data_IF_730205058887
#
_entry.id   IF_730205058887
#
_cell.length_a   1.000
_cell.length_b   1.000
_cell.length_c   1.000
_cell.angle_alpha   90.00
_cell.angle_beta   90.00
_cell.angle_gamma   90.00
#
_symmetry.space_group_name_H-M   'P 1'
#
loop_
_entity.id
_entity.type
_entity.pdbx_description
1 polymer ?
#
# COMPACT_ATOMS: atom_id res chain seq x y z
N UNK A 1 -38.07 97.48 -2.76
CA UNK A 1 -39.19 97.65 -2.83
C UNK A 1 -39.82 95.93 -2.27
N UNK A 2 -40.19 96.04 -1.30
CA UNK A 2 -41.05 94.53 -0.65
C UNK A 2 -40.83 93.40 -0.69
N UNK A 3 -40.70 92.63 0.05
CA UNK A 3 -40.64 91.33 0.67
C UNK A 3 -42.32 90.96 0.55
N UNK A 4 -42.91 89.50 0.46
CA UNK A 4 -43.17 89.00 1.06
C UNK A 4 -43.37 87.24 0.51
N UNK A 5 -42.99 86.32 1.12
CA UNK A 5 -43.67 85.33 1.63
C UNK A 5 -43.97 84.16 1.14
N UNK A 6 -44.36 83.06 1.18
CA UNK A 6 -44.88 81.25 1.38
C UNK A 6 -44.76 80.58 0.62
N UNK A 7 -44.77 78.86 0.20
CA UNK A 7 -44.55 78.18 1.66
C UNK A 7 -44.84 76.99 0.99
N UNK A 8 -44.52 75.87 1.43
CA UNK A 8 -45.17 74.04 1.40
C UNK A 8 -44.35 73.57 0.43
N UNK A 9 -43.87 72.22 0.74
CA UNK A 9 -44.28 70.79 1.37
C UNK A 9 -43.21 70.08 1.07
N UNK A 10 -42.36 69.21 2.18
CA UNK A 10 -41.38 68.18 1.55
C UNK A 10 -42.19 67.01 2.15
N UNK A 11 -42.50 66.35 0.74
CA UNK A 11 -42.76 64.98 1.46
C UNK A 11 -41.82 64.09 1.22
N UNK A 12 -40.82 63.43 2.23
CA UNK A 12 -40.00 62.09 1.83
C UNK A 12 -40.27 60.72 1.83
N UNK A 13 -40.20 60.06 1.21
CA UNK A 13 -40.68 58.49 0.68
C UNK A 13 -39.24 57.87 1.57
N UNK A 14 -39.13 57.47 2.61
CA UNK A 14 -38.76 56.59 2.89
C UNK A 14 -39.14 55.14 2.90
N UNK A 15 -38.19 54.14 1.88
CA UNK A 15 -38.69 52.74 1.27
C UNK A 15 -37.89 51.93 2.76
N UNK A 16 -38.72 51.81 4.13
CA UNK A 16 -37.96 50.08 4.51
C UNK A 16 -37.97 48.76 3.97
N UNK A 17 -37.02 48.56 3.53
CA UNK A 17 -37.18 47.28 2.96
C UNK A 17 -36.43 46.47 4.85
N UNK A 18 -37.62 45.87 5.11
CA UNK A 18 -37.95 44.64 6.29
C UNK A 18 -37.14 43.46 5.60
N UNK A 19 -35.41 43.68 6.26
CA UNK A 19 -35.55 42.25 5.77
C UNK A 19 -35.53 40.98 7.18
N UNK A 20 -36.22 39.76 6.44
CA UNK A 20 -35.90 38.73 7.50
C UNK A 20 -34.37 38.41 8.29
N UNK A 21 -33.98 38.93 8.61
CA UNK A 21 -32.95 38.09 9.62
C UNK A 21 -33.37 37.06 10.47
N UNK A 22 -33.72 35.49 9.65
CA UNK A 22 -33.39 34.59 10.75
C UNK A 22 -31.91 33.78 11.16
N UNK A 23 -32.12 34.61 12.10
CA UNK A 23 -30.51 33.43 12.84
C UNK A 23 -31.03 32.38 13.16
N UNK A 24 -30.31 31.44 12.35
CA UNK A 24 -29.75 30.31 12.26
C UNK A 24 -28.77 29.97 13.88
N UNK A 25 -29.03 29.13 14.40
CA UNK A 25 -28.24 28.97 15.79
C UNK A 25 -27.54 27.91 15.49
N UNK A 26 -26.64 28.30 14.76
CA UNK A 26 -25.18 27.32 14.28
C UNK A 26 -24.72 27.03 15.16
N UNK A 27 -24.46 26.01 16.35
CA UNK A 27 -23.81 24.91 17.08
C UNK A 27 -22.09 25.20 16.23
N UNK A 28 -21.63 26.05 16.64
CA UNK A 28 -20.21 25.60 16.34
C UNK A 28 -19.67 24.48 16.71
N UNK A 29 -19.49 23.60 15.93
CA UNK A 29 -18.74 22.51 15.67
C UNK A 29 -17.39 22.49 15.85
N UNK A 30 -16.57 22.10 17.43
CA UNK A 30 -15.34 22.45 16.64
C UNK A 30 -14.53 21.51 15.76
N UNK A 31 -13.68 22.82 14.62
CA UNK A 31 -12.58 22.05 13.96
C UNK A 31 -12.30 20.48 14.42
N UNK A 32 -12.65 19.62 13.41
CA UNK A 32 -12.56 17.78 13.74
C UNK A 32 -10.75 18.90 13.88
N UNK A 33 -10.07 17.66 14.90
CA UNK A 33 -8.50 17.71 14.96
C UNK A 33 -7.88 17.60 13.53
N UNK A 34 -6.80 18.16 13.18
CA UNK A 34 -6.42 18.02 11.85
C UNK A 34 -5.67 17.14 11.77
N UNK A 35 -5.31 15.90 11.04
CA UNK A 35 -5.24 14.44 10.60
C UNK A 35 -3.59 15.20 10.85
N UNK A 36 -2.75 13.95 11.77
CA UNK A 36 -1.44 13.77 12.02
C UNK A 36 -0.71 13.75 11.25
N UNK A 37 -0.90 13.94 10.19
CA UNK A 37 0.11 13.59 8.94
C UNK A 37 1.79 12.81 9.64
N UNK A 38 1.68 11.80 9.31
CA UNK A 38 3.36 11.25 9.39
C UNK A 38 4.09 11.55 8.65
N UNK A 39 5.63 12.02 9.62
CA UNK A 39 7.13 12.59 9.16
C UNK A 39 7.77 11.56 8.51
N UNK A 40 8.32 11.81 7.27
CA UNK A 40 8.66 10.77 6.30
C UNK A 40 10.17 10.32 7.65
N UNK A 41 10.33 8.78 7.70
CA UNK A 41 11.46 8.54 8.36
C UNK A 41 12.41 7.51 7.39
N UNK A 42 13.09 6.95 8.03
CA UNK A 42 14.46 6.40 7.74
C UNK A 42 13.59 4.64 7.72
N UNK A 43 13.45 3.87 6.80
CA UNK A 43 12.83 2.27 6.74
C UNK A 43 13.61 1.37 6.50
N UNK A 44 14.79 1.47 6.41
CA UNK A 44 16.01 0.55 6.54
C UNK A 44 15.92 -0.50 7.90
N UNK A 45 16.12 0.20 8.34
CA UNK A 45 16.03 -0.71 10.31
C UNK A 45 14.78 -1.58 9.99
N UNK A 46 14.08 -1.66 9.30
CA UNK A 46 12.65 -2.24 9.23
C UNK A 46 12.87 -3.51 8.60
N UNK A 47 13.84 -3.30 7.02
CA UNK A 47 14.06 -4.73 6.28
C UNK A 47 14.69 -5.66 7.31
N UNK A 48 14.11 -7.10 7.35
CA UNK A 48 15.04 -8.30 7.99
C UNK A 48 16.37 -8.39 7.49
N UNK A 49 17.40 -8.49 8.68
CA UNK A 49 18.81 -8.97 8.46
C UNK A 49 18.80 -11.11 8.28
N UNK A 50 20.03 -10.67 7.61
CA UNK A 50 20.38 -12.25 6.90
C UNK A 50 20.22 -12.53 8.23
N UNK A 51 20.53 -12.71 9.65
CA UNK A 51 20.21 -13.37 10.62
C UNK A 51 18.84 -13.82 11.04
N UNK A 52 18.19 -13.04 10.74
CA UNK A 52 16.25 -13.01 11.02
C UNK A 52 15.85 -13.67 10.18
N UNK A 53 16.20 -13.97 8.54
CA UNK A 53 15.82 -14.59 7.86
C UNK A 53 15.79 -15.91 8.14
N UNK A 54 17.58 -16.36 8.17
CA UNK A 54 17.66 -17.44 8.83
C UNK A 54 17.36 -18.45 10.19
N UNK A 55 16.66 -17.43 11.16
CA UNK A 55 16.39 -18.05 12.08
C UNK A 55 14.64 -18.35 11.41
N UNK A 56 14.03 -17.27 10.73
CA UNK A 56 12.52 -17.02 10.05
C UNK A 56 12.60 -18.82 9.34
N UNK A 57 13.55 -18.84 8.28
CA UNK A 57 13.22 -19.63 7.04
C UNK A 57 13.95 -20.49 7.31
N UNK A 58 14.16 -21.05 8.68
CA UNK A 58 15.28 -22.73 9.13
C UNK A 58 16.31 -23.17 8.12
N UNK A 59 17.14 -21.68 7.58
CA UNK A 59 18.22 -21.83 6.66
C UNK A 59 19.61 -21.94 7.22
N UNK A 60 20.72 -22.15 6.81
CA UNK A 60 22.11 -21.66 7.28
C UNK A 60 22.30 -20.25 6.77
N UNK A 61 22.58 -19.49 7.56
CA UNK A 61 22.80 -17.98 7.60
C UNK A 61 24.20 -17.56 6.58
N UNK A 62 23.91 -18.39 5.14
CA UNK A 62 24.77 -18.16 3.92
C UNK A 62 24.12 -17.11 3.11
N UNK A 63 23.00 -16.51 3.13
CA UNK A 63 22.28 -15.75 2.48
C UNK A 63 22.94 -14.35 2.30
N UNK A 64 22.93 -14.13 0.75
CA UNK A 64 23.56 -12.40 0.38
C UNK A 64 22.39 -11.88 0.49
N UNK A 65 22.59 -10.09 1.06
CA UNK A 65 21.53 -9.47 1.01
C UNK A 65 21.74 -8.47 -0.28
N UNK A 66 20.96 -8.08 -1.46
CA UNK A 66 21.14 -7.26 -2.11
C UNK A 66 21.59 -6.07 -2.05
N UNK A 67 21.12 -4.64 -3.35
CA UNK A 67 21.69 -3.39 -2.21
C UNK A 67 19.82 -3.03 -2.05
N UNK A 68 20.47 -2.13 -1.06
CA UNK A 68 18.94 -1.32 -0.40
C UNK A 68 18.99 -0.47 -1.30
N UNK A 69 16.84 0.04 -1.43
CA UNK A 69 16.74 0.78 -2.25
C UNK A 69 15.80 1.27 -1.47
N UNK A 70 16.01 2.74 -1.46
CA UNK A 70 15.17 3.29 -0.20
C UNK A 70 14.39 4.78 -1.22
N UNK A 71 13.43 5.55 -0.87
CA UNK A 71 13.20 6.96 -1.32
C UNK A 71 12.05 7.29 -0.91
N UNK A 72 11.45 8.07 -1.92
CA UNK A 72 9.99 8.03 -1.87
C UNK A 72 8.86 7.21 -2.73
N UNK A 73 7.42 7.86 -3.08
CA UNK A 73 6.94 7.36 -3.94
C UNK A 73 7.76 7.07 -5.42
N UNK A 74 8.30 7.59 -6.08
CA UNK A 74 9.32 7.33 -7.19
C UNK A 74 9.83 6.14 -7.19
N UNK A 75 10.25 5.68 -5.92
CA UNK A 75 11.01 4.40 -5.78
C UNK A 75 9.82 3.17 -5.93
N UNK A 76 8.84 3.23 -6.17
CA UNK A 76 7.56 1.79 -6.25
C UNK A 76 8.05 1.21 -7.82
N UNK A 77 7.57 0.05 -8.10
CA UNK A 77 8.25 -0.91 -8.75
C UNK A 77 7.27 -0.08 -9.96
N UNK A 78 7.54 -0.02 -11.48
CA UNK A 78 6.59 0.38 -12.70
C UNK A 78 6.79 -0.80 -13.46
N UNK A 79 7.14 -2.11 -12.75
CA UNK A 79 6.79 -3.28 -14.03
C UNK A 79 6.03 -3.71 -14.14
N UNK A 80 4.66 -3.37 -13.96
CA UNK A 80 3.20 -3.68 -14.02
C UNK A 80 1.95 -1.94 -14.47
N UNK A 81 1.22 -1.48 -15.05
CA UNK A 81 0.67 -0.85 -15.09
C UNK A 81 -0.81 -1.31 -15.35
N UNK A 82 -1.54 -0.38 -14.46
CA UNK A 82 -3.09 -1.29 -14.61
C UNK A 82 -4.05 -1.69 -15.49
N UNK A 83 -3.30 -0.45 -16.70
CA UNK A 83 -4.01 -1.21 -17.97
C UNK A 83 -3.92 -2.28 -18.38
N UNK A 84 -2.84 -2.84 -17.92
CA UNK A 84 -2.72 -4.19 -18.41
C UNK A 84 -3.03 -5.43 -18.31
N UNK A 85 -3.22 -4.92 -16.90
CA UNK A 85 -3.79 -6.38 -15.40
C UNK A 85 -5.10 -6.29 -15.72
N UNK A 86 -5.47 -7.95 -15.94
CA UNK A 86 -7.06 -8.17 -15.36
C UNK A 86 -6.98 -9.37 -14.69
N UNK A 87 -7.64 -9.72 -13.76
CA UNK A 87 -8.89 -8.35 -12.93
C UNK A 87 -7.45 -7.37 -12.57
N UNK A 88 -7.79 -6.06 -12.08
CA UNK A 88 -6.84 -5.21 -12.23
C UNK A 88 -6.88 -5.08 -10.41
N UNK A 89 -7.73 -5.75 -9.53
CA UNK A 89 -7.61 -5.92 -8.08
C UNK A 89 -6.77 -6.55 -7.80
N UNK A 90 -6.06 -7.66 -8.18
CA UNK A 90 -5.35 -8.57 -7.97
C UNK A 90 -4.06 -8.61 -8.63
N UNK A 91 -3.45 -7.24 -8.39
CA UNK A 91 -2.43 -6.91 -9.30
C UNK A 91 -1.42 -7.04 -7.45
N UNK A 92 -2.15 -6.29 -6.81
CA UNK A 92 -1.35 -6.48 -5.51
C UNK A 92 -1.33 -7.71 -5.00
N UNK A 93 -1.97 -8.64 -4.67
CA UNK A 93 -1.57 -9.99 -4.79
C UNK A 93 -0.44 -10.85 -5.19
N UNK A 94 -0.47 -10.14 -6.81
CA UNK A 94 0.41 -10.76 -7.73
C UNK A 94 1.69 -10.08 -7.76
N UNK A 95 1.79 -8.89 -7.61
CA UNK A 95 3.15 -7.84 -7.98
C UNK A 95 3.23 -7.38 -6.56
N UNK A 96 4.42 -6.97 -6.02
CA UNK A 96 4.91 -7.02 -4.80
C UNK A 96 4.99 -5.10 -4.99
N UNK A 97 5.10 -4.14 -4.55
CA UNK A 97 5.55 -3.05 -4.38
C UNK A 97 5.14 -1.97 -5.68
N UNK A 98 4.29 -2.50 -6.27
CA UNK A 98 3.94 -1.99 -7.77
C UNK A 98 3.31 0.11 -7.29
N UNK A 99 3.98 0.71 -8.44
CA UNK A 99 3.21 2.13 -8.56
C UNK A 99 1.45 1.91 -8.74
N UNK A 100 1.34 0.79 -9.54
CA UNK A 100 0.19 0.41 -10.01
C UNK A 100 -0.82 0.26 -8.88
N UNK A 101 -0.35 -0.21 -7.70
CA UNK A 101 -1.02 -0.47 -6.55
C UNK A 101 -0.65 0.75 -5.19
N UNK A 102 0.03 1.28 -5.12
CA UNK A 102 0.54 2.80 -4.11
C UNK A 102 0.07 3.58 -4.46
N UNK A 103 0.31 4.24 -5.63
CA UNK A 103 0.80 5.15 -6.53
C UNK A 103 -0.53 6.25 -6.26
N UNK A 104 -1.92 5.91 -5.60
CA UNK A 104 -2.93 6.70 -5.24
C UNK A 104 -2.89 7.36 -4.16
N UNK A 105 -1.97 6.66 -2.65
CA UNK A 105 -2.08 6.58 -1.67
C UNK A 105 -0.56 7.82 -1.21
N UNK A 106 -1.14 8.77 -0.11
CA UNK A 106 0.26 9.43 0.30
C UNK A 106 1.49 8.62 0.88
N UNK A 107 2.41 8.49 0.11
CA UNK A 107 3.58 7.62 -0.09
C UNK A 107 4.47 8.61 0.56
N UNK A 108 5.16 8.40 2.30
CA UNK A 108 6.32 9.43 2.26
C UNK A 108 7.31 8.69 2.35
N UNK A 109 7.53 7.09 2.32
CA UNK A 109 8.76 6.54 1.89
C UNK A 109 8.88 5.30 1.81
N UNK A 110 9.89 4.59 1.36
CA UNK A 110 9.68 3.63 0.01
C UNK A 110 11.16 3.09 0.77
N UNK A 111 11.16 1.40 1.40
CA UNK A 111 12.28 0.75 1.33
C UNK A 111 12.64 -0.14 0.74
N UNK A 112 13.49 -1.21 0.18
CA UNK A 112 13.48 -2.00 -0.04
C UNK A 112 14.47 -2.96 -0.11
N UNK A 113 14.83 -4.20 -0.08
CA UNK A 113 15.79 -5.14 -0.16
C UNK A 113 15.32 -6.48 -1.27
N UNK A 114 16.23 -7.07 -2.04
CA UNK A 114 16.21 -8.44 -2.60
C UNK A 114 17.39 -9.47 -1.68
N UNK A 115 17.45 -10.50 -1.55
CA UNK A 115 17.91 -11.46 -0.63
C UNK A 115 17.94 -13.10 -1.50
N UNK A 116 18.83 -13.40 -1.27
CA UNK A 116 18.93 -14.85 -2.15
C UNK A 116 20.26 -15.98 -0.90
N UNK A 117 19.52 -17.15 -0.70
CA UNK A 117 20.21 -18.04 0.08
C UNK A 117 20.41 -19.73 -0.91
N UNK A 118 20.85 -20.25 -0.95
CA UNK A 118 21.50 -21.59 -1.41
C UNK A 118 22.44 -21.95 -1.29
N UNK A 119 23.17 -22.92 -2.00
CA UNK A 119 24.51 -23.36 -2.31
C UNK A 119 25.23 -22.92 -3.65
N UNK A 120 26.27 -23.79 -3.79
CA UNK A 120 27.37 -23.48 -4.70
C UNK A 120 26.88 -23.42 -6.00
N UNK A 121 25.62 -24.17 -5.82
CA UNK A 121 24.77 -25.00 -7.05
C UNK A 121 23.97 -23.53 -7.88
N UNK A 122 23.60 -23.13 -6.37
CA UNK A 122 22.57 -21.83 -7.31
C UNK A 122 21.84 -21.35 -5.78
N UNK A 123 20.90 -20.31 -5.59
CA UNK A 123 20.11 -20.15 -4.92
C UNK A 123 19.06 -21.06 -4.65
N UNK A 124 18.68 -21.47 -3.18
CA UNK A 124 17.31 -22.19 -3.19
C UNK A 124 16.55 -21.73 -2.83
N UNK A 125 16.64 -20.42 -2.09
CA UNK A 125 15.56 -19.38 -2.00
C UNK A 125 16.27 -18.40 -2.43
N UNK A 126 14.77 -17.16 -2.79
CA UNK A 126 15.16 -15.79 -2.79
C UNK A 126 13.70 -15.01 -2.06
N UNK A 127 14.28 -13.98 -1.94
CA UNK A 127 13.35 -12.93 -1.21
C UNK A 127 13.37 -11.23 -1.89
N UNK A 128 11.84 -10.61 -1.65
CA UNK A 128 12.23 -9.26 -1.89
C UNK A 128 11.02 -9.02 -0.05
N UNK A 129 11.58 -7.87 0.45
CA UNK A 129 11.46 -7.40 1.37
C UNK A 129 10.82 -5.49 1.16
N UNK A 130 9.69 -5.35 1.15
CA UNK A 130 9.11 -4.12 0.77
C UNK A 130 8.78 -3.43 2.14
N UNK A 131 8.79 -2.03 2.09
CA UNK A 131 7.81 -1.23 3.45
C UNK A 131 7.55 -0.29 3.07
N UNK A 132 6.56 0.43 2.84
CA UNK A 132 5.77 1.75 2.48
C UNK A 132 5.38 2.20 3.92
N UNK A 133 5.82 3.64 3.80
CA UNK A 133 5.29 4.77 4.98
C UNK A 133 4.81 5.47 4.35
N UNK A 134 2.94 5.79 4.69
CA UNK A 134 1.75 6.17 4.12
C UNK A 134 1.33 7.63 5.21
N UNK A 135 0.71 8.43 4.38
CA UNK A 135 0.56 9.20 5.60
C UNK A 135 -0.37 9.91 6.41
N UNK A 136 -0.54 8.84 7.02
CA UNK A 136 -1.20 8.35 8.11
C UNK A 136 -1.28 7.05 9.26
N UNK A 137 -1.25 6.20 10.37
CA UNK A 137 -2.06 5.19 10.68
C UNK A 137 -3.88 4.98 9.73
N UNK A 138 -4.24 5.53 9.88
CA UNK A 138 -5.60 5.53 9.47
C UNK A 138 -5.64 5.11 7.63
N UNK A 139 -4.74 6.19 7.02
CA UNK A 139 -4.42 5.44 5.79
C UNK A 139 -3.68 4.18 5.27
N UNK A 140 -3.16 3.78 6.57
CA UNK A 140 -2.22 2.81 6.11
C UNK A 140 -3.55 1.32 6.62
N UNK A 141 -4.22 1.54 7.83
CA UNK A 141 -4.91 0.52 8.07
C UNK A 141 -6.55 0.79 7.16
N UNK A 142 -6.64 1.57 6.28
CA UNK A 142 -7.89 1.41 5.15
C UNK A 142 -6.61 0.91 3.85
N UNK A 143 -5.85 1.55 3.80
CA UNK A 143 -4.88 0.50 2.57
C UNK A 143 -4.85 -0.84 2.60
N UNK A 144 -4.67 -1.26 3.91
CA UNK A 144 -4.53 -2.38 4.33
C UNK A 144 -5.97 -3.20 4.09
N UNK A 145 -7.16 -2.61 4.95
CA UNK A 145 -8.16 -3.57 4.55
C UNK A 145 -8.44 -3.90 3.23
N UNK A 146 -8.65 -2.14 2.25
CA UNK A 146 -8.87 -2.91 1.05
C UNK A 146 -7.65 -3.73 0.27
N UNK A 147 -6.64 -3.91 0.52
CA UNK A 147 -5.49 -5.10 0.08
C UNK A 147 -5.95 -6.48 0.66
N UNK A 148 -6.78 -6.72 1.70
CA UNK A 148 -6.50 -7.69 2.35
C UNK A 148 -8.34 -8.45 1.55
N UNK A 149 -9.50 -7.60 1.75
CA UNK A 149 -10.51 -7.59 0.97
C UNK A 149 -10.41 -8.51 -0.84
N UNK A 150 -9.80 -7.01 -1.28
CA UNK A 150 -9.18 -7.82 -2.39
C UNK A 150 -8.38 -9.16 -3.04
N UNK A 151 -7.20 -9.39 -2.29
CA UNK A 151 -6.55 -10.56 -1.90
C UNK A 151 -7.50 -11.74 -1.76
N UNK A 152 -8.15 -11.31 -0.83
CA UNK A 152 -9.78 -12.74 -0.33
C UNK A 152 -9.81 -13.11 -1.38
N UNK A 153 -10.99 -11.71 -2.44
CA UNK A 153 -11.58 -12.15 -3.72
C UNK A 153 -10.97 -12.39 -5.14
N UNK A 154 -9.37 -12.34 -4.78
CA UNK A 154 -8.35 -13.00 -5.82
C UNK A 154 -8.11 -14.21 -5.95
N UNK A 155 -8.23 -15.13 -4.48
CA UNK A 155 -8.50 -16.53 -4.07
C UNK A 155 -8.65 -17.18 -5.24
N UNK A 156 -8.00 -18.06 -5.76
CA UNK A 156 -8.14 -19.14 -7.39
C UNK A 156 -8.58 -18.26 -8.45
N UNK A 157 -7.81 -16.93 -8.50
CA UNK A 157 -8.18 -16.49 -9.86
C UNK A 157 -6.45 -16.38 -10.05
N UNK A 158 -7.05 -16.30 -11.68
CA UNK A 158 -5.58 -15.77 -12.43
C UNK A 158 -5.78 -14.85 -13.20
N UNK A 159 -4.63 -13.89 -12.53
CA UNK A 159 -3.83 -12.46 -13.28
C UNK A 159 -3.43 -12.46 -14.80
N UNK A 160 -4.03 -12.34 -15.60
CA UNK A 160 -3.40 -11.66 -17.14
C UNK A 160 -2.70 -10.36 -16.85
N UNK A 161 -1.16 -10.31 -17.24
CA UNK A 161 -0.50 -9.26 -17.49
C UNK A 161 -0.65 -9.19 -19.48
N UNK A 162 -1.41 -8.08 -19.50
CA UNK A 162 -0.83 -8.01 -21.29
C UNK A 162 0.17 -6.99 -21.72
N UNK A 163 1.40 -7.79 -22.31
CA UNK A 163 2.45 -7.09 -22.89
C UNK A 163 2.47 -6.26 -23.77
N UNK A 164 1.00 -6.41 -24.52
CA UNK A 164 0.60 -5.75 -26.06
C UNK A 164 1.28 -6.58 -27.08
N UNK A 165 1.70 -7.70 -27.23
CA UNK A 165 1.91 -8.39 -28.20
C UNK A 165 1.35 -9.82 -28.24
N UNK A 166 1.29 -10.26 -29.40
CA UNK A 166 0.24 -11.66 -29.98
C UNK A 166 0.87 -12.85 -28.87
N UNK A 167 -0.08 -13.07 -27.87
CA UNK A 167 0.53 -14.61 -26.85
C UNK A 167 1.37 -13.76 -25.93
N UNK A 168 1.85 -12.89 -25.68
CA UNK A 168 2.36 -11.71 -24.78
C UNK A 168 1.94 -11.86 -23.66
N UNK A 169 1.06 -12.16 -23.30
CA UNK A 169 0.30 -12.18 -21.96
C UNK A 169 1.20 -13.56 -21.06
N UNK A 170 1.41 -12.45 -19.87
CA UNK A 170 2.03 -13.19 -18.95
C UNK A 170 0.62 -13.71 -17.87
N UNK A 171 0.39 -15.35 -17.35
CA UNK A 171 -0.74 -15.28 -16.53
C UNK A 171 -0.20 -15.41 -15.39
N UNK A 172 -0.86 -15.26 -14.13
CA UNK A 172 -0.28 -15.81 -12.85
C UNK A 172 -1.23 -16.44 -12.39
N UNK A 173 -1.48 -17.30 -11.66
CA UNK A 173 -2.54 -18.25 -10.39
C UNK A 173 -2.23 -18.09 -9.09
N UNK A 174 -3.41 -17.70 -8.28
CA UNK A 174 -3.26 -17.11 -7.26
C UNK A 174 -3.81 -18.51 -6.23
N UNK A 175 -3.67 -18.68 -5.10
CA UNK A 175 -4.08 -19.68 -4.40
C UNK A 175 -3.97 -19.58 -2.79
N UNK A 176 -4.36 -20.19 -2.32
CA UNK A 176 -3.92 -20.06 -0.20
C UNK A 176 -3.77 -19.30 0.16
N UNK A 177 -4.77 -18.00 -0.26
CA UNK A 177 -5.06 -16.99 0.24
C UNK A 177 -5.69 -17.01 1.92
N UNK A 178 -5.15 -16.17 2.76
CA UNK A 178 -5.61 -16.25 4.01
C UNK A 178 -5.33 -14.93 4.61
N UNK A 179 -6.27 -14.43 5.55
CA UNK A 179 -6.29 -13.27 6.35
C UNK A 179 -6.49 -12.88 7.51
N UNK A 180 -5.92 -12.18 8.29
CA UNK A 180 -5.41 -12.05 9.46
C UNK A 180 -5.49 -10.48 9.88
N UNK A 181 -5.73 -10.25 11.21
CA UNK A 181 -6.30 -8.85 11.41
C UNK A 181 -5.05 -7.94 10.59
N UNK A 182 -3.76 -7.89 10.59
CA UNK A 182 -2.54 -7.45 10.30
C UNK A 182 -2.05 -7.89 9.51
N UNK A 183 -2.14 -8.75 8.39
CA UNK A 183 -1.24 -9.93 7.43
C UNK A 183 -2.36 -10.98 6.88
N UNK A 184 -2.02 -10.31 4.88
CA UNK A 184 -3.43 -11.29 4.46
C UNK A 184 -1.94 -11.81 3.70
N UNK A 185 -2.15 -13.30 3.52
CA UNK A 185 -1.17 -13.68 2.54
C UNK A 185 -1.65 -14.67 1.50
N UNK A 186 -0.77 -15.38 0.32
CA UNK A 186 -0.84 -15.98 -0.55
C UNK A 186 -0.16 -16.47 -1.42
N UNK A 187 0.19 -17.78 -2.08
CA UNK A 187 0.65 -18.27 -3.29
C UNK A 187 0.39 -18.06 -4.47
N UNK A 188 1.50 -17.38 -5.01
CA UNK A 188 1.41 -17.31 -6.48
C UNK A 188 2.10 -17.82 -7.51
N UNK A 189 1.79 -18.36 -8.31
CA UNK A 189 2.69 -19.37 -9.34
C UNK A 189 2.65 -18.22 -10.45
N UNK A 190 3.40 -17.70 -11.38
CA UNK A 190 3.86 -17.26 -12.39
C UNK A 190 4.06 -18.27 -13.44
N UNK A 191 2.82 -18.18 -15.05
CA UNK A 191 2.70 -19.23 -15.72
C UNK A 191 3.90 -19.04 -16.95
N UNK A 192 4.52 -17.93 -16.78
CA UNK A 192 5.73 -17.66 -17.95
C UNK A 192 6.99 -17.99 -16.84
N UNK A 193 8.01 -19.17 -16.96
CA UNK A 193 8.72 -19.46 -16.28
C UNK A 193 8.77 -21.19 -15.41
N UNK A 194 9.82 -21.45 -14.73
CA UNK A 194 9.97 -22.91 -13.71
C UNK A 194 8.56 -23.24 -13.24
N UNK A 195 7.49 -22.07 -12.85
CA UNK A 195 6.24 -22.36 -12.09
C UNK A 195 6.23 -22.29 -10.87
N UNK A 196 7.50 -21.49 -10.19
CA UNK A 196 8.09 -21.73 -8.88
C UNK A 196 7.15 -20.99 -8.07
N UNK A 197 6.40 -22.20 -7.18
CA UNK A 197 5.70 -21.08 -6.30
C UNK A 197 6.15 -19.85 -5.54
N UNK A 198 5.27 -19.51 -5.21
CA UNK A 198 5.69 -17.58 -4.80
C UNK A 198 5.07 -17.23 -3.75
N UNK A 199 5.35 -16.96 -2.09
CA UNK A 199 4.72 -16.78 -1.01
C UNK A 199 4.68 -15.61 -1.40
N UNK A 200 3.75 -14.91 -0.65
CA UNK A 200 3.12 -13.17 -0.69
C UNK A 200 2.42 -12.83 0.49
N UNK A 201 2.97 -12.57 0.88
CA UNK A 201 2.46 -11.81 2.19
C UNK A 201 2.30 -9.74 2.03
N UNK A 202 1.54 -9.20 2.47
CA UNK A 202 1.18 -8.36 3.12
C UNK A 202 0.48 -7.98 4.06
N UNK A 203 1.37 -7.03 4.90
CA UNK A 203 1.20 -6.38 6.59
C UNK A 203 1.02 -5.07 6.85
N UNK A 204 0.19 -4.63 8.14
CA UNK A 204 0.18 -3.22 8.46
C UNK A 204 0.81 -3.15 9.91
N UNK A 205 1.46 -1.86 9.54
CA UNK A 205 1.44 -1.38 11.65
C UNK A 205 1.79 -0.09 11.34
N UNK A 206 1.11 0.47 12.70
CA UNK A 206 1.33 2.17 12.37
C UNK A 206 0.90 2.66 10.77
N UNK A 207 1.59 3.24 10.84
CA UNK A 207 1.18 4.16 9.33
C UNK A 207 2.31 3.55 7.81
N UNK A 208 2.68 2.36 8.32
CA UNK A 208 3.70 1.61 7.11
C UNK A 208 2.81 0.46 6.89
N UNK A 209 3.00 -0.34 5.48
CA UNK A 209 2.63 -1.58 5.00
C UNK A 209 4.07 -2.07 4.38
N UNK A 210 4.05 -3.31 5.01
CA UNK A 210 5.45 -4.48 4.46
C UNK A 210 4.96 -5.32 3.51
N UNK A 211 5.76 -5.18 2.55
CA UNK A 211 5.47 -6.73 1.31
C UNK A 211 6.76 -7.36 0.93
N UNK A 212 5.87 -8.64 1.59
CA UNK A 212 7.05 -9.73 1.08
C UNK A 212 6.32 -10.05 -0.20
N UNK A 213 7.93 -11.33 -0.75
CA UNK A 213 7.69 -12.05 -1.27
C UNK A 213 8.73 -13.24 -1.09
N UNK A 214 8.46 -14.18 -0.81
CA UNK A 214 9.60 -15.72 -0.89
C UNK A 214 9.62 -16.58 -2.11
N UNK A 215 10.72 -16.49 -3.00
CA UNK A 215 10.45 -17.88 -3.96
C UNK A 215 11.36 -19.13 -3.27
N UNK A 216 10.62 -20.44 -3.62
CA UNK A 216 11.25 -21.63 -3.62
C UNK A 216 11.74 -22.18 -4.45
N UNK A 217 12.76 -21.55 -4.88
CA UNK A 217 13.57 -22.26 -6.29
C UNK A 217 14.01 -23.59 -6.43
N UNK A 218 14.39 -24.05 -5.36
CA UNK A 218 14.75 -25.78 -5.50
C UNK A 218 13.13 -26.13 -4.86
N UNK A 219 12.33 -25.99 -5.05
CA UNK A 219 10.84 -26.54 -4.40
C UNK A 219 11.05 -27.57 -3.58
N UNK A 220 11.84 -27.05 -2.40
CA UNK A 220 11.75 -28.52 -1.27
C UNK A 220 10.61 -27.73 -0.40
N UNK A 221 10.39 -26.81 -0.41
CA UNK A 221 9.09 -26.06 0.53
C UNK A 221 7.68 -26.56 0.19
N UNK A 222 6.75 -27.30 0.97
CA UNK A 222 6.10 -27.64 0.29
C UNK A 222 4.41 -27.10 0.91
N UNK A 223 3.30 -26.33 0.18
CA UNK A 223 2.55 -25.22 0.81
C UNK A 223 3.01 -23.99 1.40
N UNK A 224 1.32 -23.37 1.19
CA UNK A 224 1.07 -21.89 2.05
C UNK A 224 2.13 -21.12 1.93
N UNK A 225 2.20 -20.19 2.73
CA UNK A 225 3.06 -18.48 2.44
C UNK A 225 3.29 -18.22 3.93
N UNK A 226 3.58 -19.14 4.45
CA UNK A 226 4.27 -19.36 6.34
C UNK A 226 5.70 -18.60 6.20
N UNK A 227 6.23 -18.84 5.41
CA UNK A 227 7.88 -17.90 5.61
C UNK A 227 7.67 -15.94 4.86
N UNK A 228 6.17 -16.49 3.91
CA UNK A 228 6.50 -15.12 3.80
C UNK A 228 5.51 -14.30 5.14
N UNK A 229 4.75 -14.83 5.95
CA UNK A 229 4.27 -14.07 6.81
C UNK A 229 5.19 -14.07 8.20
N UNK A 230 5.96 -15.37 8.37
CA UNK A 230 7.07 -15.40 9.32
C UNK A 230 7.78 -13.64 8.92
N UNK A 231 8.13 -13.35 8.19
CA UNK A 231 9.23 -12.59 7.51
C UNK A 231 8.49 -10.99 8.00
N UNK A 232 7.26 -10.72 7.30
CA UNK A 232 6.28 -9.87 7.63
C UNK A 232 6.30 -9.79 9.21
N UNK A 233 5.83 -10.89 9.84
CA UNK A 233 5.69 -10.52 11.19
C UNK A 233 7.43 -9.96 11.87
N UNK A 234 8.45 -10.53 11.89
CA UNK A 234 9.43 -10.08 12.03
C UNK A 234 9.57 -8.37 11.32
N UNK A 235 9.33 -7.79 9.93
CA UNK A 235 9.47 -6.49 9.87
C UNK A 235 8.29 -5.54 10.60
N UNK A 236 7.00 -6.07 10.90
CA UNK A 236 6.20 -5.84 11.40
C UNK A 236 5.90 -5.26 13.15
N UNK A 237 6.97 -6.06 13.79
CA UNK A 237 7.33 -6.19 14.99
C UNK A 237 8.13 -4.75 15.40
N UNK A 238 9.12 -4.69 14.58
CA UNK A 238 10.05 -3.57 14.29
C UNK A 238 9.38 -2.34 14.17
N UNK A 239 8.61 -2.04 13.81
CA UNK A 239 7.45 -1.16 13.25
C UNK A 239 6.58 -0.78 14.96
N UNK A 240 6.32 -1.17 15.51
CA UNK A 240 5.48 -1.50 17.16
C UNK A 240 6.72 -1.10 18.39
N UNK A 241 7.73 -1.09 17.63
CA UNK A 241 8.97 -1.68 18.83
C UNK A 241 9.16 0.70 19.35
#
# INVERSE_FOLDING_TARGET
>A
MRTPRLAAMLAGACLLSAGCTATVDGVAVDPAPAATHSAARALEPVLPTTEELSDALDIAPTGLMGQLVEGGADTLLRGVDRSQATPVECVSTTYRLQQAVYGASSVRSVASRSWAAGSVDGPALSGFFGVVQLGSTEEAAAFFATAADDWARCDGETVVLDRGGPGAGEQSSIADVTVDDRVVSAVVVHGAGSGTPIQRALGVAGDAIVDVEISDIAGARTGGADGAVDVAQIMLGKLTG
#
